data_IF_582071847150
#
_entry.id   IF_582071847150
#
_cell.length_a   1.000
_cell.length_b   1.000
_cell.length_c   1.000
_cell.angle_alpha   90.00
_cell.angle_beta   90.00
_cell.angle_gamma   90.00
#
_symmetry.space_group_name_H-M   'P 1'
#
loop_
_entity.id
_entity.type
_entity.pdbx_description
1 polymer ?
#
# COMPACT_ATOMS: atom_id res chain seq x y z
N UNK A 1 36.83 -50.28 -8.41
CA UNK A 1 36.32 -51.33 -7.86
C UNK A 1 35.76 -50.75 -6.54
N UNK A 2 34.58 -51.65 -6.36
CA UNK A 2 33.36 -51.65 -5.00
C UNK A 2 32.92 -49.94 -4.60
N UNK A 3 31.76 -50.14 -5.00
CA UNK A 3 30.72 -49.33 -4.62
C UNK A 3 29.69 -50.09 -3.68
N UNK A 4 28.94 -49.01 -2.57
CA UNK A 4 27.99 -49.39 -1.98
C UNK A 4 26.56 -48.43 -2.52
N UNK A 5 25.72 -48.96 -2.42
CA UNK A 5 24.56 -48.87 -2.92
C UNK A 5 23.41 -49.09 -1.29
N UNK A 6 22.73 -48.85 -0.92
CA UNK A 6 21.76 -48.91 -0.23
C UNK A 6 20.78 -48.39 -0.98
N UNK A 7 19.72 -49.66 -0.88
CA UNK A 7 18.29 -49.59 -1.84
C UNK A 7 17.55 -49.61 -0.14
N UNK A 8 16.26 -49.76 -0.32
CA UNK A 8 14.91 -50.79 0.19
C UNK A 8 13.51 -50.34 -0.48
N UNK A 9 13.47 -51.39 -1.22
CA UNK A 9 12.47 -51.57 -2.53
C UNK A 9 11.51 -52.06 -1.42
N UNK A 10 9.68 -51.96 -2.51
CA UNK A 10 8.42 -52.76 -2.10
C UNK A 10 7.41 -52.20 -1.12
N UNK A 11 6.55 -52.09 -1.28
CA UNK A 11 5.45 -52.97 -2.24
C UNK A 11 4.28 -52.02 -2.41
N UNK A 12 3.90 -51.87 -3.38
CA UNK A 12 2.49 -50.97 -3.80
C UNK A 12 1.11 -52.54 -3.52
N UNK A 13 0.05 -52.07 -3.15
CA UNK A 13 -1.54 -52.72 -3.43
C UNK A 13 -2.12 -51.72 -3.59
N UNK A 14 -3.07 -52.12 -4.71
CA UNK A 14 -4.32 -51.67 -5.81
C UNK A 14 -5.55 -52.18 -4.41
N UNK A 15 -6.67 -51.35 -4.60
CA UNK A 15 -7.73 -51.74 -4.37
C UNK A 15 -8.88 -50.79 -4.44
N UNK A 16 -9.34 -50.95 -5.69
CA UNK A 16 -10.54 -50.69 -6.20
C UNK A 16 -11.76 -51.19 -5.68
N UNK A 17 -12.69 -50.69 -5.42
CA UNK A 17 -14.43 -51.15 -5.42
C UNK A 17 -14.80 -50.55 -4.18
N UNK A 18 -16.36 -50.42 -4.41
CA UNK A 18 -17.68 -50.91 -3.97
C UNK A 18 -18.83 -50.21 -2.92
N UNK A 19 -19.55 -49.77 -3.30
CA UNK A 19 -20.38 -49.60 -2.65
C UNK A 19 -21.11 -50.24 -0.96
N UNK A 20 -21.61 -48.77 -0.27
CA UNK A 20 -22.64 -49.57 0.18
C UNK A 20 -23.86 -48.20 0.64
N UNK A 21 -24.99 -48.24 0.17
CA UNK A 21 -26.03 -47.82 0.09
C UNK A 21 -27.04 -48.73 1.51
N UNK A 22 -27.49 -47.42 2.29
CA UNK A 22 -28.85 -48.06 3.23
C UNK A 22 -29.34 -46.54 3.65
N UNK A 23 -30.94 -46.63 3.77
CA UNK A 23 -31.65 -45.49 4.09
C UNK A 23 -31.78 -45.57 5.29
N UNK A 24 -32.40 -43.63 5.63
CA UNK A 24 -34.06 -43.46 6.34
C UNK A 24 -34.35 -42.22 5.50
N UNK A 25 -35.79 -42.89 5.33
CA UNK A 25 -37.07 -41.60 5.04
C UNK A 25 -37.71 -41.20 6.43
N UNK A 26 -38.25 -39.93 5.08
CA UNK A 26 -39.54 -39.56 6.15
C UNK A 26 -39.82 -38.51 7.29
N UNK A 27 -39.66 -37.04 6.57
CA UNK A 27 -40.87 -35.88 7.42
C UNK A 27 -40.60 -35.45 8.81
N UNK A 28 -40.17 -34.54 8.61
CA UNK A 28 -40.33 -33.70 9.76
C UNK A 28 -40.49 -32.26 9.40
N UNK A 29 -41.04 -31.59 8.57
CA UNK A 29 -41.18 -29.59 8.92
C UNK A 29 -40.10 -28.93 10.01
N UNK A 30 -38.80 -28.38 9.91
CA UNK A 30 -38.47 -27.85 10.51
C UNK A 30 -37.86 -26.48 10.20
N UNK A 31 -38.35 -25.11 10.71
CA UNK A 31 -37.94 -23.85 9.98
C UNK A 31 -36.38 -23.89 9.54
N UNK A 32 -36.45 -23.17 8.72
CA UNK A 32 -35.36 -22.13 7.92
C UNK A 32 -34.35 -21.55 9.06
N UNK A 33 -34.10 -21.90 10.04
CA UNK A 33 -33.38 -20.66 11.08
C UNK A 33 -32.36 -20.17 10.27
N UNK A 34 -32.47 -18.61 9.74
CA UNK A 34 -31.41 -18.12 9.57
C UNK A 34 -30.26 -18.37 10.47
N UNK A 35 -29.56 -18.79 9.90
CA UNK A 35 -28.03 -18.83 10.32
C UNK A 35 -27.56 -17.44 10.52
N UNK A 36 -27.64 -16.61 11.72
CA UNK A 36 -26.26 -15.82 11.81
C UNK A 36 -25.52 -15.81 11.80
N UNK A 37 -24.77 -15.46 10.43
CA UNK A 37 -23.28 -15.22 10.06
C UNK A 37 -22.67 -13.82 11.07
N UNK A 38 -22.90 -14.31 12.03
CA UNK A 38 -21.92 -13.41 12.96
C UNK A 38 -20.46 -13.79 12.66
N UNK A 39 -20.41 -12.43 11.29
CA UNK A 39 -18.67 -11.87 11.22
C UNK A 39 -18.29 -11.50 12.61
N UNK A 40 -17.63 -12.40 13.19
CA UNK A 40 -16.73 -11.79 14.68
C UNK A 40 -15.48 -10.85 13.97
N UNK A 41 -15.68 -9.98 12.96
CA UNK A 41 -14.61 -8.68 13.43
C UNK A 41 -14.33 -8.43 14.46
N UNK A 42 -13.27 -9.32 15.09
CA UNK A 42 -12.58 -8.71 16.19
C UNK A 42 -11.61 -7.50 15.48
N UNK A 43 -11.40 -6.39 16.20
CA UNK A 43 -10.86 -5.35 16.21
C UNK A 43 -9.35 -5.78 16.19
N UNK A 44 -9.18 -6.14 15.04
CA UNK A 44 -7.02 -5.89 14.58
C UNK A 44 -7.36 -5.19 13.83
N UNK A 45 -6.36 -4.05 14.06
CA UNK A 45 -6.33 -2.89 13.52
C UNK A 45 -5.92 -3.27 11.43
N UNK A 46 -7.31 -3.26 11.07
CA UNK A 46 -7.34 -3.18 9.37
C UNK A 46 -5.99 -1.81 9.24
N UNK A 47 -4.74 -2.10 8.69
CA UNK A 47 -3.71 -1.69 8.16
C UNK A 47 -3.90 -0.08 7.69
N UNK A 48 -3.25 1.01 7.57
CA UNK A 48 -3.26 1.87 6.86
C UNK A 48 -3.23 1.88 5.16
N UNK A 49 -4.72 1.26 4.87
CA UNK A 49 -5.03 2.16 3.31
C UNK A 49 -5.40 2.87 2.99
N UNK A 50 -4.36 3.66 2.87
CA UNK A 50 -3.86 4.16 1.72
C UNK A 50 -4.94 5.08 1.11
N UNK A 51 -6.11 5.76 1.75
CA UNK A 51 -6.97 7.05 1.23
C UNK A 51 -5.94 8.06 1.77
N UNK A 52 -5.53 8.62 0.77
CA UNK A 52 -4.17 9.84 1.86
C UNK A 52 -4.98 11.15 1.90
N UNK A 53 -5.97 11.32 3.06
CA UNK A 53 -6.48 12.31 3.62
C UNK A 53 -5.37 12.27 4.61
N UNK A 54 -4.45 13.51 4.63
CA UNK A 54 -3.79 13.77 6.01
C UNK A 54 -4.96 13.89 6.67
N UNK A 55 -4.77 14.04 8.13
CA UNK A 55 -5.55 14.21 9.18
C UNK A 55 -5.48 15.91 9.49
N UNK A 56 -4.96 16.40 7.89
CA UNK A 56 -4.84 17.88 8.73
C UNK A 56 -6.31 18.43 8.39
N UNK A 57 -6.56 19.30 9.59
CA UNK A 57 -8.07 19.93 9.58
C UNK A 57 -8.47 20.75 8.63
N UNK A 58 -7.21 21.13 7.34
CA UNK A 58 -7.89 21.98 6.17
C UNK A 58 -8.83 20.82 5.14
N UNK A 59 -7.94 20.32 4.82
CA UNK A 59 -8.56 18.95 4.16
C UNK A 59 -9.72 17.74 4.53
N UNK A 60 -9.56 18.02 6.13
CA UNK A 60 -11.21 17.42 6.73
C UNK A 60 -12.00 18.44 6.26
N UNK A 61 -12.11 19.86 6.29
CA UNK A 61 -12.94 21.09 6.38
C UNK A 61 -13.33 20.93 4.99
N UNK A 62 -12.63 20.80 3.90
CA UNK A 62 -12.56 21.02 2.55
C UNK A 62 -13.73 19.94 2.30
N UNK A 63 -13.33 18.99 2.41
CA UNK A 63 -14.24 17.45 2.06
C UNK A 63 -15.34 17.81 2.64
N UNK A 64 -15.60 17.97 4.40
CA UNK A 64 -16.53 18.31 4.61
C UNK A 64 -17.73 19.49 3.79
N UNK A 65 -17.05 20.21 3.43
CA UNK A 65 -17.44 21.45 2.60
C UNK A 65 -17.99 20.79 0.96
N UNK A 66 -17.22 20.16 0.41
CA UNK A 66 -17.78 19.78 -0.72
C UNK A 66 -18.70 18.48 -0.71
N UNK A 67 -18.83 17.82 0.59
CA UNK A 67 -19.71 16.82 0.60
C UNK A 67 -21.26 17.41 1.32
N UNK A 68 -21.15 18.79 1.56
CA UNK A 68 -22.36 19.85 2.25
C UNK A 68 -22.50 19.01 3.60
N UNK A 69 -21.23 18.88 3.39
CA UNK A 69 -21.37 18.54 5.62
C UNK A 69 -20.87 20.00 6.60
N UNK A 70 -21.94 20.06 7.44
CA UNK A 70 -21.83 21.13 8.44
C UNK A 70 -20.54 20.96 9.47
N UNK A 71 -19.39 22.12 9.56
CA UNK A 71 -18.34 21.49 10.54
C UNK A 71 -18.39 22.45 11.32
N UNK A 72 -19.24 23.51 11.85
CA UNK A 72 -19.49 24.43 13.02
C UNK A 72 -19.86 23.12 14.35
N UNK A 73 -19.19 23.17 15.28
CA UNK A 73 -19.05 22.54 16.24
C UNK A 73 -18.98 21.04 17.04
N UNK A 74 -18.19 20.58 15.59
CA UNK A 74 -17.59 19.61 15.49
C UNK A 74 -16.48 19.41 15.43
N UNK A 75 -15.20 17.80 15.92
CA UNK A 75 -14.46 17.54 16.21
C UNK A 75 -14.22 16.76 15.38
N UNK A 76 -12.39 16.79 15.26
CA UNK A 76 -12.08 16.06 13.22
C UNK A 76 -12.53 14.88 12.88
N UNK A 77 -12.51 13.58 14.50
CA UNK A 77 -13.04 12.87 14.37
C UNK A 77 -14.71 12.01 14.09
N UNK A 78 -15.52 13.33 14.37
CA UNK A 78 -16.65 13.35 13.71
C UNK A 78 -16.94 13.60 12.58
N UNK A 79 -16.18 14.43 11.94
CA UNK A 79 -16.63 15.41 10.82
C UNK A 79 -15.77 13.90 9.60
N UNK A 80 -14.25 13.12 9.98
CA UNK A 80 -14.14 12.11 9.57
C UNK A 80 -15.12 11.13 9.67
N UNK A 81 -15.66 10.62 10.35
CA UNK A 81 -16.57 10.08 10.33
C UNK A 81 -17.84 10.02 9.14
N UNK A 82 -18.63 11.09 9.48
CA UNK A 82 -19.66 11.66 8.43
C UNK A 82 -19.23 11.84 7.33
N UNK A 83 -17.60 12.52 6.86
CA UNK A 83 -17.20 12.10 5.77
C UNK A 83 -17.48 10.93 4.67
N UNK A 84 -16.60 10.28 5.76
CA UNK A 84 -16.58 9.07 5.23
C UNK A 84 -17.67 8.18 5.15
N UNK A 85 -19.24 8.40 5.64
CA UNK A 85 -20.19 7.66 5.66
C UNK A 85 -21.01 8.53 4.03
N UNK A 86 -20.46 9.53 4.33
CA UNK A 86 -21.12 9.92 2.57
C UNK A 86 -20.85 9.86 1.86
N UNK A 87 -19.28 9.95 1.70
CA UNK A 87 -18.50 8.75 0.69
C UNK A 87 -18.95 7.62 -0.07
N UNK A 88 -19.26 6.85 1.13
CA UNK A 88 -19.62 5.37 0.95
C UNK A 88 -21.25 5.59 0.12
N UNK A 89 -22.02 5.97 0.91
CA UNK A 89 -23.66 6.76 0.68
C UNK A 89 -23.45 7.29 -0.64
N UNK A 90 -22.37 7.70 -1.43
CA UNK A 90 -22.12 8.20 -2.43
C UNK A 90 -21.71 6.86 -3.51
N UNK A 91 -21.06 6.47 -3.18
CA UNK A 91 -20.92 5.45 -4.42
C UNK A 91 -20.96 4.15 -4.03
N UNK A 92 -22.36 3.64 -3.00
CA UNK A 92 -23.52 2.83 -3.37
C UNK A 92 -23.92 3.16 -4.23
N UNK A 93 -24.64 4.51 -4.47
CA UNK A 93 -25.75 4.82 -5.42
C UNK A 93 -24.69 5.26 -6.93
N UNK A 94 -23.83 5.20 -7.01
CA UNK A 94 -23.05 5.36 -8.10
C UNK A 94 -23.22 3.86 -8.99
N UNK A 95 -23.09 2.93 -7.69
CA UNK A 95 -22.73 1.58 -7.95
C UNK A 95 -24.15 0.51 -8.19
N UNK A 96 -25.21 1.25 -7.76
CA UNK A 96 -26.29 0.85 -8.16
C UNK A 96 -27.01 -0.08 -6.98
N UNK A 97 -26.21 0.38 -5.64
CA UNK A 97 -26.29 -0.49 -4.34
C UNK A 97 -27.62 0.04 -4.03
N UNK A 98 -28.50 -0.68 -3.04
CA UNK A 98 -29.78 -0.05 -2.58
C UNK A 98 -29.24 0.34 -0.75
N UNK A 99 -29.18 0.96 -0.44
CA UNK A 99 -28.53 1.67 0.71
C UNK A 99 -29.62 1.97 1.73
N UNK A 100 -31.30 1.62 1.43
CA UNK A 100 -31.97 1.96 2.94
C UNK A 100 -31.97 0.58 3.77
N UNK A 101 -31.55 0.84 5.12
CA UNK A 101 -32.11 0.39 6.03
C UNK A 101 -30.51 -0.47 6.54
N UNK A 102 -29.64 0.03 5.46
CA UNK A 102 -28.45 -0.80 6.00
C UNK A 102 -27.69 0.23 6.76
N UNK A 103 -26.51 -0.27 7.66
CA UNK A 103 -25.55 0.66 8.23
C UNK A 103 -24.24 0.78 7.23
N UNK A 104 -23.31 1.66 7.70
CA UNK A 104 -22.42 2.40 7.04
C UNK A 104 -21.43 0.86 6.94
N UNK A 105 -21.12 -0.21 7.27
CA UNK A 105 -20.20 -0.75 7.72
C UNK A 105 -20.60 -2.20 6.84
N UNK A 106 -21.91 -2.46 6.94
CA UNK A 106 -22.15 -3.06 5.24
C UNK A 106 -22.15 -2.87 3.91
N UNK A 107 -22.79 -1.62 4.01
CA UNK A 107 -22.65 -0.49 2.73
C UNK A 107 -21.41 -0.63 1.76
N UNK A 108 -19.96 -0.36 3.44
CA UNK A 108 -18.72 -0.31 2.87
C UNK A 108 -18.46 -1.85 2.53
N UNK A 109 -18.85 -2.95 2.68
CA UNK A 109 -18.12 -4.06 2.44
C UNK A 109 -19.46 -4.30 0.49
N UNK A 110 -20.55 -3.91 0.69
CA UNK A 110 -20.84 -4.32 -0.52
C UNK A 110 -20.27 -3.51 -1.82
N UNK A 111 -20.01 -1.66 -1.20
CA UNK A 111 -18.97 -0.93 -1.96
C UNK A 111 -17.77 -1.95 -2.55
N UNK A 112 -17.42 -2.30 -1.83
CA UNK A 112 -15.48 -2.74 -2.07
C UNK A 112 -15.87 -4.09 -2.61
N UNK A 113 -16.32 -4.82 -2.38
CA UNK A 113 -16.77 -6.03 -3.08
C UNK A 113 -17.93 -5.72 -4.59
N UNK A 114 -18.01 -4.71 -4.84
CA UNK A 114 -18.44 -4.34 -6.28
C UNK A 114 -17.30 -3.46 -7.02
N UNK A 115 -16.51 -3.09 -5.99
CA UNK A 115 -15.57 -2.28 -7.12
C UNK A 115 -14.54 -3.25 -7.38
N UNK A 116 -14.29 -4.70 -6.59
CA UNK A 116 -13.80 -6.09 -7.08
C UNK A 116 -14.01 -6.67 -7.69
N UNK A 117 -15.75 -6.61 -7.91
CA UNK A 117 -16.04 -7.76 -8.81
C UNK A 117 -16.07 -6.56 -10.61
N UNK A 118 -15.96 -5.55 -10.62
CA UNK A 118 -15.35 -4.78 -11.63
C UNK A 118 -14.30 -4.46 -12.07
N UNK A 119 -13.45 -4.86 -11.38
CA UNK A 119 -11.95 -4.69 -11.88
C UNK A 119 -11.52 -5.92 -12.02
N UNK A 120 -12.14 -6.80 -11.33
CA UNK A 120 -11.81 -8.91 -11.72
C UNK A 120 -12.31 -8.51 -12.79
N UNK A 121 -13.66 -8.03 -13.50
CA UNK A 121 -14.23 -8.21 -14.89
C UNK A 121 -13.52 -7.28 -15.93
N UNK A 122 -12.96 -6.50 -15.45
CA UNK A 122 -11.64 -6.03 -16.42
C UNK A 122 -10.61 -6.19 -16.55
N UNK A 123 -9.90 -7.42 -15.82
CA UNK A 123 -9.21 -8.10 -16.30
C UNK A 123 -9.60 -9.55 -16.46
N UNK A 124 -10.79 -9.86 -16.87
CA UNK A 124 -10.94 -10.95 -17.53
C UNK A 124 -11.17 -12.42 -16.46
N UNK A 125 -11.64 -11.92 -15.29
CA UNK A 125 -11.43 -12.89 -13.97
C UNK A 125 -13.15 -13.01 -14.27
N UNK A 126 -13.55 -14.37 -14.02
CA UNK A 126 -15.09 -14.97 -13.27
C UNK A 126 -15.10 -14.37 -12.12
N UNK A 127 -16.28 -13.54 -11.95
CA UNK A 127 -16.78 -12.72 -10.40
C UNK A 127 -17.59 -14.07 -9.43
N UNK A 128 -18.76 -14.77 -10.27
CA UNK A 128 -19.58 -15.73 -9.57
C UNK A 128 -19.34 -16.43 -8.68
N UNK A 129 -19.62 -16.26 -7.48
CA UNK A 129 -19.52 -17.48 -6.44
C UNK A 129 -18.32 -16.79 -5.39
N UNK A 130 -17.33 -15.69 -6.46
CA UNK A 130 -16.53 -15.33 -5.24
C UNK A 130 -16.69 -14.00 -4.53
N UNK A 131 -15.69 -14.76 -3.07
CA UNK A 131 -16.12 -13.06 -1.83
C UNK A 131 -15.01 -12.13 -2.32
N UNK A 132 -15.06 -11.29 -1.02
CA UNK A 132 -13.76 -9.85 -2.00
C UNK A 132 -12.42 -10.19 -1.53
N UNK A 133 -12.28 -11.45 -0.56
CA UNK A 133 -10.69 -11.67 -0.19
C UNK A 133 -10.44 -12.95 -1.74
N UNK A 134 -10.94 -13.66 -2.13
CA UNK A 134 -10.85 -14.70 -3.71
C UNK A 134 -10.88 -13.35 -4.83
N UNK A 135 -11.49 -12.46 -4.89
CA UNK A 135 -11.10 -11.67 -5.77
C UNK A 135 -9.62 -10.45 -5.55
N UNK A 136 -9.84 -10.22 -4.19
CA UNK A 136 -8.10 -9.36 -4.40
C UNK A 136 -6.97 -10.35 -4.44
N UNK A 137 -6.99 -11.77 -4.10
CA UNK A 137 -6.20 -12.48 -4.55
C UNK A 137 -6.03 -12.55 -5.94
N UNK A 138 -6.82 -13.00 -6.85
CA UNK A 138 -7.21 -13.28 -8.15
C UNK A 138 -6.39 -12.02 -8.80
N UNK A 139 -6.97 -10.66 -8.71
CA UNK A 139 -6.77 -9.34 -9.33
C UNK A 139 -5.13 -8.97 -8.56
N UNK A 140 -4.52 -9.20 -7.83
CA UNK A 140 -3.25 -9.45 -7.40
C UNK A 140 -2.48 -10.26 -8.42
N UNK A 141 -2.98 -11.37 -8.41
CA UNK A 141 -2.01 -12.61 -9.27
C UNK A 141 -2.37 -12.30 -10.59
N UNK A 142 -3.41 -11.87 -11.24
CA UNK A 142 -3.08 -11.57 -12.83
C UNK A 142 -2.29 -10.12 -13.11
N UNK A 143 -2.37 -8.87 -12.12
CA UNK A 143 -1.74 -7.58 -12.23
C UNK A 143 0.18 -8.06 -11.82
N UNK A 144 0.08 -9.01 -11.19
CA UNK A 144 1.35 -9.71 -11.08
C UNK A 144 1.73 -10.09 -12.47
N UNK A 145 1.01 -11.15 -13.11
CA UNK A 145 1.53 -11.53 -14.31
C UNK A 145 1.51 -10.33 -14.97
N UNK A 146 0.80 -9.31 -15.27
CA UNK A 146 1.44 -8.92 -16.23
C UNK A 146 2.21 -8.31 -16.08
N UNK A 147 2.60 -7.40 -15.29
CA UNK A 147 4.34 -6.51 -14.78
C UNK A 147 5.28 -7.60 -14.89
N UNK A 148 4.94 -9.27 -15.10
CA UNK A 148 5.82 -10.10 -15.31
C UNK A 148 6.14 -10.03 -17.11
N UNK A 149 5.17 -9.96 -17.57
CA UNK A 149 5.13 -9.80 -18.82
C UNK A 149 6.02 -8.79 -19.46
N UNK A 150 5.35 -7.49 -19.12
CA UNK A 150 5.99 -6.48 -19.42
C UNK A 150 7.81 -6.46 -19.02
N UNK A 151 8.25 -7.30 -18.41
CA UNK A 151 9.73 -7.29 -18.08
C UNK A 151 10.35 -8.13 -18.59
N UNK A 152 9.49 -9.13 -19.28
CA UNK A 152 10.26 -10.57 -20.18
C UNK A 152 10.48 -12.31 -18.81
N UNK A 153 9.92 -11.58 -17.72
CA UNK A 153 9.86 -12.82 -16.51
C UNK A 153 8.99 -13.34 -16.89
N UNK A 154 9.17 -14.90 -17.14
CA UNK A 154 8.44 -16.01 -17.04
C UNK A 154 7.18 -16.29 -16.41
N UNK A 155 5.71 -16.98 -16.72
CA UNK A 155 5.07 -17.02 -15.19
C UNK A 155 4.69 -18.08 -15.03
N UNK A 156 5.14 -19.23 -16.01
CA UNK A 156 4.85 -20.85 -15.96
C UNK A 156 5.68 -21.44 -14.65
N UNK A 157 4.66 -22.13 -13.99
CA UNK A 157 5.58 -23.15 -12.69
C UNK A 157 6.19 -22.62 -11.98
N UNK A 158 5.87 -20.97 -11.64
CA UNK A 158 6.50 -20.13 -9.99
C UNK A 158 5.34 -20.37 -9.00
N UNK A 159 5.86 -20.20 -8.21
CA UNK A 159 4.97 -19.92 -7.08
C UNK A 159 5.23 -18.24 -7.34
N UNK A 160 3.89 -17.30 -6.27
CA UNK A 160 4.16 -15.96 -6.33
C UNK A 160 4.97 -15.40 -5.89
N UNK A 161 5.84 -15.83 -4.50
CA UNK A 161 7.15 -15.30 -3.77
C UNK A 161 7.99 -15.47 -4.74
N UNK A 162 8.59 -16.88 -5.15
CA UNK A 162 9.69 -16.84 -5.96
C UNK A 162 9.51 -15.47 -7.28
N UNK A 163 7.97 -15.54 -8.02
CA UNK A 163 7.45 -14.72 -9.33
C UNK A 163 7.63 -13.02 -8.93
N UNK A 164 7.34 -12.35 -7.43
CA UNK A 164 7.55 -11.10 -7.27
C UNK A 164 9.37 -11.03 -6.92
N UNK A 165 10.45 -11.69 -6.97
CA UNK A 165 11.43 -11.78 -6.40
C UNK A 165 12.10 -11.44 -8.11
N UNK A 166 11.74 -12.38 -9.12
CA UNK A 166 12.10 -12.42 -10.45
C UNK A 166 11.87 -11.00 -11.10
N UNK A 167 10.38 -10.18 -10.68
CA UNK A 167 10.06 -9.35 -10.82
C UNK A 167 10.68 -8.28 -10.54
N UNK A 168 10.60 -7.88 -9.19
CA UNK A 168 11.53 -7.31 -8.48
C UNK A 168 13.07 -6.81 -9.22
N UNK A 169 13.83 -8.43 -9.69
CA UNK A 169 14.72 -8.96 -10.29
C UNK A 169 15.22 -7.95 -11.33
N UNK A 170 14.26 -8.36 -12.12
CA UNK A 170 14.50 -7.83 -13.69
C UNK A 170 13.66 -6.22 -14.12
N UNK A 171 12.65 -5.56 -12.75
CA UNK A 171 12.73 -4.34 -12.29
C UNK A 171 13.78 -3.55 -12.24
N UNK A 172 14.53 -4.21 -11.30
CA UNK A 172 15.99 -3.21 -10.63
C UNK A 172 16.92 -3.64 -11.87
N UNK A 173 17.07 -4.81 -12.73
CA UNK A 173 17.97 -4.56 -13.89
C UNK A 173 17.32 -3.46 -15.18
N UNK A 174 16.40 -3.62 -15.09
CA UNK A 174 15.93 -2.33 -16.74
C UNK A 174 16.63 -1.27 -15.63
N UNK A 175 15.57 -0.66 -14.58
CA UNK A 175 16.55 0.77 -14.45
C UNK A 175 18.26 0.63 -13.75
N UNK A 176 18.58 -0.11 -13.66
CA UNK A 176 20.41 -0.56 -13.44
C UNK A 176 20.55 0.08 -14.92
N UNK A 177 20.29 -0.91 -15.89
CA UNK A 177 20.62 -0.40 -17.65
C UNK A 177 20.89 1.36 -17.68
N UNK A 178 19.47 1.55 -17.25
CA UNK A 178 18.74 3.21 -17.44
C UNK A 178 19.69 3.98 -17.05
N UNK A 179 19.93 3.63 -16.07
CA UNK A 179 21.26 4.38 -15.14
C UNK A 179 22.74 4.37 -15.66
N UNK A 180 23.35 3.18 -16.03
CA UNK A 180 24.51 2.79 -17.04
C UNK A 180 25.27 2.40 -15.25
N UNK A 181 24.62 1.44 -14.22
CA UNK A 181 24.78 0.65 -13.44
C UNK A 181 25.29 -1.07 -14.25
N UNK A 182 26.10 -1.70 -14.01
CA UNK A 182 26.32 -3.09 -14.24
C UNK A 182 25.61 -3.69 -12.87
N UNK A 183 24.56 -4.90 -13.02
CA UNK A 183 24.02 -5.53 -12.21
C UNK A 183 24.98 -7.09 -11.95
N UNK A 184 25.94 -6.96 -12.73
CA UNK A 184 26.31 -8.42 -12.51
C UNK A 184 27.40 -8.27 -11.22
N UNK A 185 27.20 -9.77 -10.56
CA UNK A 185 27.63 -10.35 -9.52
C UNK A 185 27.00 -9.27 -7.97
N UNK A 186 26.27 -8.95 -8.26
CA UNK A 186 25.63 -7.98 -7.15
C UNK A 186 24.12 -8.30 -6.51
N UNK A 187 24.85 -8.22 -5.21
CA UNK A 187 22.78 -8.82 -4.60
C UNK A 187 21.61 -8.03 -4.71
N UNK A 188 20.78 -8.07 -4.70
CA UNK A 188 19.65 -7.04 -4.93
C UNK A 188 19.35 -5.69 -4.05
N UNK A 189 20.40 -5.99 -2.81
CA UNK A 189 20.48 -5.01 -1.97
C UNK A 189 21.31 -4.13 -2.38
N UNK A 190 22.55 -4.78 -2.99
CA UNK A 190 23.47 -3.42 -3.41
C UNK A 190 23.15 -2.57 -4.52
N UNK A 191 22.50 -3.42 -5.69
CA UNK A 191 22.35 -3.26 -6.67
C UNK A 191 20.96 -1.78 -6.91
N UNK A 192 20.26 -2.72 -5.83
CA UNK A 192 19.02 -1.21 -5.28
C UNK A 192 19.69 -0.05 -4.75
N UNK A 193 20.50 -0.02 -3.65
CA UNK A 193 21.59 1.32 -3.11
C UNK A 193 21.81 1.91 -4.36
N UNK A 194 22.61 1.34 -5.27
CA UNK A 194 23.57 2.04 -6.47
C UNK A 194 22.28 2.52 -6.88
N UNK A 195 21.15 1.99 -7.48
CA UNK A 195 20.15 2.52 -8.20
C UNK A 195 19.35 3.97 -7.64
N UNK A 196 19.68 3.42 -6.12
CA UNK A 196 19.07 5.26 -5.80
C UNK A 196 19.99 6.28 -5.28
N UNK A 197 21.20 5.88 -5.37
CA UNK A 197 22.05 6.37 -5.63
C UNK A 197 22.66 7.44 -7.25
N UNK A 198 22.40 6.69 -7.51
CA UNK A 198 22.74 7.10 -9.34
C UNK A 198 21.14 8.09 -9.51
N UNK A 199 20.44 7.58 -8.77
CA UNK A 199 19.40 8.55 -9.40
C UNK A 199 18.86 9.62 -8.74
N UNK A 200 19.67 9.83 -7.76
CA UNK A 200 19.36 11.20 -6.70
C UNK A 200 20.84 11.92 -7.14
N UNK A 201 21.88 11.63 -7.88
CA UNK A 201 22.64 12.44 -8.26
C UNK A 201 21.97 12.91 -9.48
N UNK A 202 21.76 11.72 -10.58
CA UNK A 202 21.17 12.17 -12.29
C UNK A 202 20.16 13.55 -11.71
N UNK A 203 19.50 13.48 -10.11
CA UNK A 203 18.27 14.37 -10.12
C UNK A 203 18.66 15.65 -9.85
N UNK A 204 19.48 15.32 -8.45
CA UNK A 204 20.44 16.49 -7.98
C UNK A 204 20.83 17.24 -9.43
N UNK A 205 21.62 17.00 -10.23
CA UNK A 205 22.50 17.44 -11.53
C UNK A 205 21.14 18.42 -12.37
N UNK A 206 20.40 17.66 -12.52
CA UNK A 206 19.16 18.19 -13.33
C UNK A 206 18.72 19.35 -12.82
N UNK A 207 18.56 19.37 -11.63
CA UNK A 207 17.95 20.18 -10.51
C UNK A 207 18.81 21.52 -10.31
N UNK A 208 20.31 21.44 -10.47
CA UNK A 208 21.36 22.03 -10.23
C UNK A 208 21.60 22.17 -8.28
N UNK A 209 21.00 20.91 -7.72
CA UNK A 209 21.51 20.50 -6.41
C UNK A 209 23.09 20.45 -6.12
N UNK A 210 23.61 20.87 -5.59
CA UNK A 210 24.93 20.26 -4.89
C UNK A 210 24.52 19.55 -4.26
N UNK A 211 25.37 18.33 -3.74
CA UNK A 211 25.58 17.28 -3.11
C UNK A 211 26.48 16.64 -2.61
N UNK A 212 27.34 17.38 -2.51
CA UNK A 212 29.02 17.12 -2.25
C UNK A 212 29.20 17.29 -0.60
N UNK A 213 29.96 16.22 0.11
CA UNK A 213 29.67 16.22 2.03
C UNK A 213 28.43 15.86 2.35
N UNK A 214 27.38 15.51 1.46
CA UNK A 214 25.75 14.92 2.04
C UNK A 214 26.42 13.59 1.93
N UNK A 215 25.08 12.84 3.13
CA UNK A 215 24.94 11.70 2.91
C UNK A 215 23.66 11.45 1.63
N UNK A 216 23.33 10.82 1.47
CA UNK A 216 22.76 10.35 0.14
C UNK A 216 21.32 10.67 0.27
N UNK A 217 20.78 10.21 1.74
CA UNK A 217 19.25 10.40 2.08
C UNK A 217 19.20 11.93 2.52
N UNK A 218 19.75 12.52 3.05
CA UNK A 218 19.79 14.32 2.84
C UNK A 218 20.03 14.63 1.27
N UNK A 219 20.64 14.29 0.63
CA UNK A 219 20.38 14.75 -0.34
C UNK A 219 19.22 14.31 -1.24
N UNK A 220 18.61 13.11 -1.03
CA UNK A 220 17.74 12.90 -1.53
C UNK A 220 16.14 13.63 -0.85
N UNK A 221 16.25 13.80 0.27
CA UNK A 221 15.54 14.58 0.62
C UNK A 221 15.09 16.06 0.18
N UNK A 222 16.67 16.79 0.03
CA UNK A 222 16.79 17.83 -0.62
C UNK A 222 16.14 18.02 -2.24
N UNK A 223 16.55 17.02 -2.99
CA UNK A 223 16.60 17.15 -4.01
C UNK A 223 15.15 16.88 -4.39
N UNK A 224 14.15 16.20 -3.57
CA UNK A 224 12.71 15.64 -3.24
C UNK A 224 12.10 17.14 -3.36
N UNK A 225 13.00 18.06 -2.07
CA UNK A 225 12.13 18.90 -1.49
C UNK A 225 12.22 20.28 -2.75
N UNK A 226 13.39 20.36 -3.53
CA UNK A 226 13.42 21.33 -4.60
C UNK A 226 12.43 21.08 -5.95
N UNK A 227 12.28 19.86 -6.64
CA UNK A 227 11.55 19.47 -7.36
C UNK A 227 10.00 19.85 -6.94
N UNK A 228 9.62 19.25 -5.78
CA UNK A 228 7.87 19.26 -5.06
C UNK A 228 7.90 20.96 -5.24
N UNK A 229 8.42 21.52 -4.86
CA UNK A 229 8.62 23.13 -4.83
C UNK A 229 8.78 23.84 -6.13
N UNK A 230 9.97 23.08 -6.45
CA UNK A 230 9.44 23.67 -8.63
C UNK A 230 8.03 23.58 -9.00
N UNK A 231 7.88 22.13 -9.29
CA UNK A 231 6.54 21.71 -9.54
C UNK A 231 5.09 22.16 -8.62
N UNK A 232 5.00 22.66 -7.92
CA UNK A 232 4.16 23.13 -7.16
C UNK A 232 4.44 25.31 -7.38
N UNK A 233 5.29 25.44 -7.76
CA UNK A 233 5.67 26.81 -8.49
C UNK A 233 4.85 26.80 -9.90
N UNK A 234 5.08 25.64 -10.85
CA UNK A 234 4.69 25.59 -12.01
C UNK A 234 3.32 25.57 -12.44
N UNK A 235 2.71 24.73 -11.22
CA UNK A 235 1.29 24.32 -11.23
C UNK A 235 0.31 25.16 -10.50
N UNK A 236 1.32 26.53 -9.93
CA UNK A 236 0.10 27.85 -9.49
C UNK A 236 -0.08 27.55 -8.04
N UNK A 237 0.82 26.73 -7.09
CA UNK A 237 0.17 25.89 -6.05
C UNK A 237 0.89 26.49 -4.96
N UNK A 238 0.32 27.16 -3.85
CA UNK A 238 1.15 27.77 -2.45
C UNK A 238 1.68 26.86 -1.70
N UNK A 239 3.01 27.70 -1.00
CA UNK A 239 3.77 26.38 -0.92
C UNK A 239 4.19 27.52 0.50
N UNK A 240 3.78 28.24 1.08
CA UNK A 240 4.05 28.98 2.33
C UNK A 240 3.02 28.66 3.33
N UNK A 241 4.07 28.35 4.33
CA UNK A 241 2.87 27.13 5.84
C UNK A 241 2.54 25.83 5.55
N UNK A 242 3.11 25.50 4.28
CA UNK A 242 2.79 23.93 4.20
C UNK A 242 3.88 23.05 4.28
N UNK A 243 3.72 21.96 4.79
CA UNK A 243 5.08 20.47 4.73
C UNK A 243 4.99 20.42 3.46
N UNK A 244 6.04 20.27 3.07
CA UNK A 244 6.79 19.54 1.81
C UNK A 244 5.90 18.27 1.12
N UNK A 245 5.42 17.33 2.40
CA UNK A 245 4.75 16.55 1.99
C UNK A 245 2.82 16.47 1.95
N UNK A 246 2.55 17.42 2.35
CA UNK A 246 1.29 18.70 1.57
C UNK A 246 1.61 19.14 0.31
N UNK A 247 2.24 19.69 0.25
CA UNK A 247 2.72 20.53 -1.32
C UNK A 247 2.68 18.96 -2.57
N UNK A 248 3.86 17.89 -2.58
CA UNK A 248 3.53 16.84 -2.64
C UNK A 248 2.42 16.42 -3.23
N UNK A 249 1.44 16.18 -2.16
CA UNK A 249 -0.13 15.70 -2.73
C UNK A 249 -0.73 17.09 -3.42
N UNK A 250 -0.68 18.21 -3.19
CA UNK A 250 -1.73 19.23 -3.83
C UNK A 250 -1.30 19.15 -5.55
N UNK A 251 0.32 18.77 -5.88
CA UNK A 251 0.84 18.78 -6.77
C UNK A 251 0.69 17.52 -7.80
N UNK A 252 0.54 16.66 -6.96
CA UNK A 252 0.09 15.23 -7.63
C UNK A 252 -1.75 15.22 -7.82
N UNK A 253 -2.29 15.74 -6.92
CA UNK A 253 -4.08 16.02 -7.23
C UNK A 253 -4.08 16.99 -8.45
N UNK A 254 -3.51 17.89 -7.97
CA UNK A 254 -3.51 18.88 -9.79
C UNK A 254 -3.22 18.60 -10.75
N UNK A 255 -2.11 17.62 -10.53
CA UNK A 255 -0.96 17.14 -11.88
C UNK A 255 -2.50 15.98 -12.49
N UNK A 256 -3.20 15.14 -12.01
CA UNK A 256 -4.42 14.29 -11.82
C UNK A 256 -5.36 15.32 -13.02
N UNK A 257 -6.02 15.90 -11.77
CA UNK A 257 -6.63 16.89 -12.38
C UNK A 257 -6.59 17.28 -14.26
N UNK A 258 -5.34 18.48 -13.87
CA UNK A 258 -4.95 18.54 -15.13
C UNK A 258 -4.96 17.41 -16.27
N UNK A 259 -4.65 16.31 -16.06
CA UNK A 259 -4.46 14.89 -17.09
C UNK A 259 -6.12 14.47 -17.35
N UNK A 260 -6.72 14.47 -16.20
CA UNK A 260 -8.18 14.11 -16.41
C UNK A 260 -8.91 15.23 -17.32
N UNK A 261 -8.72 16.64 -17.30
CA UNK A 261 -9.13 17.93 -18.43
C UNK A 261 -8.88 17.28 -19.25
N UNK A 262 -7.24 17.19 -19.39
CA UNK A 262 -6.86 16.77 -21.34
C UNK A 262 -7.21 15.52 -21.67
N UNK A 263 -7.37 14.57 -21.08
CA UNK A 263 -8.01 13.01 -21.38
C UNK A 263 -9.67 13.69 -21.85
N UNK A 264 -10.11 14.69 -21.45
CA UNK A 264 -12.04 15.16 -21.34
C UNK A 264 -12.37 14.11 -20.42
N UNK A 265 -12.38 14.11 -18.94
CA UNK A 265 -12.50 12.87 -18.32
C UNK A 265 -13.33 14.10 -17.71
N UNK A 266 -14.24 14.13 -16.66
CA UNK A 266 -15.23 15.30 -16.33
C UNK A 266 -14.74 15.25 -14.49
N UNK A 267 -14.06 16.19 -14.00
CA UNK A 267 -13.65 16.31 -12.57
C UNK A 267 -14.28 16.57 -11.60
N UNK A 268 -16.19 16.96 -12.19
CA UNK A 268 -16.85 17.36 -11.08
C UNK A 268 -16.86 16.72 -10.74
N UNK A 269 -17.14 16.48 -9.02
CA UNK A 269 -17.78 15.66 -8.00
C UNK A 269 -17.16 14.30 -7.74
N UNK A 270 -15.72 14.11 -8.55
CA UNK A 270 -14.73 13.11 -8.44
C UNK A 270 -14.13 13.18 -7.48
N UNK A 271 -13.61 12.21 -6.78
CA UNK A 271 -12.19 12.22 -5.77
C UNK A 271 -10.93 12.24 -6.97
N UNK A 272 -9.99 12.49 -6.27
CA UNK A 272 -8.22 12.48 -7.20
C UNK A 272 -8.63 10.56 -7.40
N UNK A 273 -8.96 9.71 -6.13
CA UNK A 273 -8.51 8.11 -6.99
C UNK A 273 -9.54 7.54 -8.12
N UNK A 274 -10.92 8.26 -7.70
CA UNK A 274 -11.84 7.79 -9.46
C UNK A 274 -11.11 8.23 -10.63
N UNK A 275 -10.47 9.86 -10.13
CA UNK A 275 -9.96 10.58 -11.74
C UNK A 275 -8.46 9.29 -11.99
N UNK A 276 -8.08 9.06 -11.30
CA UNK A 276 -6.93 7.83 -10.91
C UNK A 276 -7.67 6.89 -12.23
N UNK A 277 -8.22 6.03 -11.80
CA UNK A 277 -8.96 5.06 -11.87
C UNK A 277 -9.75 5.42 -13.58
N UNK A 278 -10.42 6.41 -13.55
CA UNK A 278 -10.55 6.73 -15.15
C UNK A 278 -10.28 7.01 -16.02
N UNK A 279 -8.42 7.75 -15.35
CA UNK A 279 -7.27 8.01 -16.73
C UNK A 279 -7.18 6.41 -16.47
N UNK A 280 -6.77 5.83 -15.29
CA UNK A 280 -5.65 4.22 -15.78
C UNK A 280 -6.76 3.76 -17.01
N UNK A 281 -7.46 3.34 -16.98
CA UNK A 281 -8.82 2.81 -17.62
C UNK A 281 -8.94 3.37 -19.11
N UNK A 282 -8.12 4.93 -19.57
CA UNK A 282 -8.35 5.45 -20.39
C UNK A 282 -7.29 5.58 -21.11
N UNK A 283 -6.04 5.72 -20.25
CA UNK A 283 -4.64 6.11 -20.92
C UNK A 283 -3.97 5.35 -20.18
N UNK A 284 -3.58 4.34 -19.63
CA UNK A 284 -2.61 4.13 -18.32
C UNK A 284 -1.54 4.70 -18.19
N UNK A 285 -0.62 4.71 -19.67
CA UNK A 285 0.72 4.79 -20.38
C UNK A 285 0.70 6.18 -20.07
N UNK A 286 -0.34 7.37 -20.19
CA UNK A 286 -0.14 8.63 -19.81
C UNK A 286 -0.12 8.72 -18.58
N UNK A 287 -1.45 8.05 -17.56
CA UNK A 287 -1.14 8.22 -16.10
C UNK A 287 0.27 7.82 -15.87
N UNK A 288 0.85 6.91 -16.21
CA UNK A 288 2.43 6.49 -15.82
C UNK A 288 3.20 7.44 -16.15
N UNK A 289 3.28 8.49 -17.31
CA UNK A 289 4.00 9.13 -17.57
C UNK A 289 4.11 10.32 -16.75
N UNK A 290 2.54 10.70 -15.68
CA UNK A 290 2.53 12.13 -15.46
C UNK A 290 2.99 11.32 -13.77
N UNK A 291 2.47 10.14 -13.14
CA UNK A 291 2.54 10.01 -11.72
C UNK A 291 3.68 8.90 -11.60
N UNK A 292 4.00 8.08 -12.66
CA UNK A 292 5.22 7.19 -12.41
C UNK A 292 6.68 7.90 -12.37
N UNK A 293 6.81 8.92 -12.48
CA UNK A 293 7.80 9.03 -11.85
C UNK A 293 7.69 8.89 -9.97
N UNK A 294 8.04 7.78 -9.59
CA UNK A 294 7.71 7.55 -8.54
C UNK A 294 9.15 7.63 -7.92
N UNK A 295 9.31 8.50 -6.64
CA UNK A 295 10.49 8.99 -5.86
C UNK A 295 11.56 8.82 -6.79
N UNK A 296 12.51 10.17 -7.26
CA UNK A 296 13.47 10.09 -8.62
C UNK A 296 13.63 8.52 -9.41
N UNK A 297 12.44 8.07 -9.88
CA UNK A 297 12.35 6.79 -10.70
C UNK A 297 12.41 5.51 -10.51
N UNK A 298 12.15 5.32 -9.34
CA UNK A 298 12.45 4.37 -8.71
C UNK A 298 11.15 3.29 -8.59
N UNK A 299 10.73 2.33 -9.50
CA UNK A 299 9.87 1.86 -9.42
C UNK A 299 9.80 0.65 -7.81
N UNK A 300 8.80 0.68 -7.27
CA UNK A 300 8.70 -0.12 -5.57
C UNK A 300 9.36 0.81 -4.55
N UNK A 301 10.18 1.47 -4.47
CA UNK A 301 10.55 2.36 -3.57
C UNK A 301 9.32 3.10 -3.00
N UNK A 302 8.94 2.52 -1.83
CA UNK A 302 7.74 2.90 -0.88
C UNK A 302 8.45 3.43 0.46
N UNK A 303 7.16 4.40 1.11
CA UNK A 303 7.62 4.65 2.31
C UNK A 303 7.87 3.57 3.34
N UNK A 304 7.60 2.45 3.01
CA UNK A 304 8.03 1.20 4.02
C UNK A 304 9.78 1.32 4.19
N UNK A 305 10.53 1.69 3.43
CA UNK A 305 11.98 1.19 3.21
C UNK A 305 12.61 2.76 3.41
N UNK A 306 12.19 3.53 3.79
CA UNK A 306 12.53 4.89 4.61
C UNK A 306 12.70 4.56 5.81
N UNK A 307 11.72 4.01 6.50
CA UNK A 307 11.80 3.62 7.58
C UNK A 307 13.30 2.59 8.24
N UNK A 308 14.18 2.73 8.66
CA UNK A 308 15.30 1.80 8.81
C UNK A 308 14.37 1.13 9.98
N UNK A 309 15.31 -0.15 10.25
CA UNK A 309 15.09 -0.83 11.34
C UNK A 309 14.84 -0.57 12.78
N UNK A 310 14.02 0.46 13.50
CA UNK A 310 14.34 0.67 14.55
C UNK A 310 14.25 -0.68 15.30
N UNK A 311 15.18 -1.43 15.55
CA UNK A 311 15.39 -2.18 16.02
C UNK A 311 14.08 -1.92 17.46
N UNK A 312 13.40 -3.15 17.57
CA UNK A 312 12.27 -3.26 18.78
C UNK A 312 13.56 -3.67 19.95
N UNK A 313 14.00 -2.49 21.06
CA UNK A 313 14.53 -2.88 22.02
C UNK A 313 13.33 -3.28 23.37
N UNK A 314 13.58 -4.71 23.63
CA UNK A 314 12.97 -5.52 24.51
C UNK A 314 13.39 -4.83 25.42
N UNK A 315 12.05 -4.27 26.32
CA UNK A 315 12.19 -3.90 27.79
C UNK A 315 13.17 -5.03 28.21
N UNK A 316 13.99 -4.41 29.32
CA UNK A 316 14.24 -4.98 30.63
C UNK A 316 14.34 -4.59 31.56
N UNK A 317 12.96 -4.22 32.17
CA UNK A 317 12.73 -3.82 33.29
C UNK A 317 13.68 -3.73 34.37
N UNK A 318 13.14 -1.77 34.73
CA UNK A 318 13.33 -1.44 35.84
C UNK A 318 12.96 -2.14 37.23
N UNK A 319 14.36 -2.77 37.43
CA UNK A 319 13.94 -3.27 39.18
C UNK A 319 14.17 -2.28 39.73
N UNK A 320 13.21 -1.96 40.66
CA UNK A 320 13.53 -0.69 41.63
C UNK A 320 14.14 -1.74 42.67
N UNK A 321 15.32 -1.08 43.61
CA UNK A 321 15.48 -1.59 44.84
C UNK A 321 15.82 0.03 45.60
N UNK A 322 15.00 0.31 46.35
CA UNK A 322 15.22 1.57 47.37
C UNK A 322 14.87 -0.05 48.61
N UNK A 323 15.70 0.39 49.54
CA UNK A 323 15.66 0.75 51.04
C UNK A 323 17.16 0.09 52.04
N UNK A 324 17.42 0.94 52.32
CA UNK A 324 18.07 0.95 53.90
C UNK A 324 19.05 1.81 53.83
N UNK A 325 19.46 2.90 54.69
CA UNK A 325 19.67 3.30 56.31
C UNK A 325 20.90 2.39 56.58
N UNK A 326 21.75 3.48 56.83
CA UNK A 326 22.22 4.77 57.77
C UNK A 326 23.16 5.60 57.32
N UNK A 327 23.72 6.93 58.52
CA UNK A 327 24.26 7.84 57.98
C UNK A 327 25.60 7.47 59.01
N UNK A 328 27.00 7.79 59.15
CA UNK A 328 28.17 8.47 59.22
C UNK A 328 29.33 8.32 58.30
N UNK A 329 29.96 9.42 58.31
CA UNK A 329 30.87 10.34 58.98
C UNK A 329 31.13 11.44 58.65
N UNK A 330 31.62 12.29 59.55
CA UNK A 330 32.28 14.42 59.39
C UNK A 330 33.53 13.79 59.42
N UNK A 331 33.71 15.32 58.65
CA UNK A 331 35.21 15.70 59.36
C UNK A 331 36.16 15.60 58.28
N UNK A 332 36.86 16.19 57.48
CA UNK A 332 37.32 17.22 57.39
C UNK A 332 39.05 17.38 57.78
N UNK A 333 40.17 17.12 57.17
CA UNK A 333 41.47 17.40 57.36
C UNK A 333 42.09 18.02 56.55
N UNK A 334 43.08 18.96 56.57
CA UNK A 334 44.28 18.90 56.05
C UNK A 334 45.30 18.70 55.22
N UNK A 335 45.92 18.70 54.12
CA UNK A 335 46.59 19.87 54.02
C UNK A 335 47.97 19.25 54.00
N UNK A 336 48.96 19.51 53.28
CA UNK A 336 50.53 19.55 53.53
C UNK A 336 51.35 18.10 53.13
N UNK A 337 51.72 18.21 52.10
CA UNK A 337 53.01 18.27 51.14
C UNK A 337 52.96 18.27 49.81
#
# INVERSE_FOLDING_TARGET
>A
MKKTIIGFSLAGLLLAGGYATTSFAADTEAYAEKGELSWKFKSRGFGHHGRGGTNDSESILQRAGELGIQTEGKDAETLIGEIREAEILKEAKELGIKTDGKDTEDLMEEVMLAKLKKEAAELGIKTEGKDAEALHEEIGTAKLKEEANELGVTTENKDLETLKKEIQTASLNKQAKELGISADGKDLQTLKQEIFTASVKKEAEKLGISIEGKDIREAAQEVFSVKVKKEAKELGISIDGKFIQQIAQEVREKKVANLAKDLGISTKDKSTADLLAEIEEKDSAKLQDVLGETFMGIKGFGKKEMKGNHGHGKDSSMEQRASKEDPADISTDSGSM
#
